data_IF_401254892944
#
_entry.id   IF_401254892944
#
_cell.length_a   1.000
_cell.length_b   1.000
_cell.length_c   1.000
_cell.angle_alpha   90.00
_cell.angle_beta   90.00
_cell.angle_gamma   90.00
#
_symmetry.space_group_name_H-M   'P 1'
#
loop_
_entity.id
_entity.type
_entity.pdbx_description
1 polymer ?
#
# COMPACT_ATOMS: atom_id res chain seq x y z
N UNK A 1 39.52 -17.58 7.86
CA UNK A 1 38.54 -18.40 8.26
C UNK A 1 38.11 -17.83 9.22
N UNK A 2 38.95 -17.34 10.05
CA UNK A 2 37.93 -16.44 11.38
C UNK A 2 37.27 -14.87 10.70
N UNK A 3 37.96 -14.09 9.56
CA UNK A 3 37.19 -13.29 9.02
C UNK A 3 35.93 -13.59 8.18
N UNK A 4 35.82 -14.63 7.91
CA UNK A 4 34.60 -15.52 7.43
C UNK A 4 33.68 -15.07 8.83
N UNK A 5 34.21 -16.14 9.56
CA UNK A 5 32.66 -16.36 10.53
C UNK A 5 32.55 -14.70 11.28
N UNK A 6 32.99 -13.93 11.02
CA UNK A 6 33.02 -12.96 11.78
C UNK A 6 32.03 -11.77 11.15
N UNK A 7 32.35 -12.05 9.35
CA UNK A 7 31.53 -11.66 8.38
C UNK A 7 30.26 -11.83 8.22
N UNK A 8 30.13 -13.75 8.40
CA UNK A 8 28.67 -14.11 8.60
C UNK A 8 28.33 -13.37 9.92
N UNK A 9 28.75 -13.82 10.90
CA UNK A 9 27.59 -13.12 11.92
C UNK A 9 28.12 -11.49 12.36
N UNK A 10 28.05 -10.90 11.44
CA UNK A 10 27.44 -9.57 11.26
C UNK A 10 26.45 -9.56 9.91
N UNK A 11 26.58 -10.25 9.32
CA UNK A 11 24.99 -10.67 8.90
C UNK A 11 24.08 -10.97 9.03
N UNK A 12 24.18 -11.89 9.83
CA UNK A 12 23.07 -12.24 10.96
C UNK A 12 22.80 -11.19 12.44
N UNK A 13 23.37 -10.83 12.58
CA UNK A 13 23.54 -10.15 14.10
C UNK A 13 23.45 -9.23 13.33
N UNK A 14 23.86 -8.20 12.71
CA UNK A 14 23.93 -6.95 12.48
C UNK A 14 25.07 -6.11 13.50
N UNK A 15 24.95 -5.08 13.28
CA UNK A 15 25.91 -4.07 13.88
C UNK A 15 24.74 -3.26 15.01
N UNK A 16 25.21 -2.45 16.40
CA UNK A 16 24.71 -1.58 16.77
C UNK A 16 23.68 -0.73 15.91
N UNK A 17 24.30 -0.18 15.13
CA UNK A 17 23.38 0.58 14.59
C UNK A 17 22.68 0.55 13.15
N UNK A 18 23.31 -1.31 12.92
CA UNK A 18 22.39 -1.67 11.71
C UNK A 18 21.58 -2.67 11.85
N UNK A 19 20.74 -3.24 11.88
CA UNK A 19 20.32 -4.69 12.02
C UNK A 19 20.51 -5.68 10.77
N UNK A 20 20.71 -6.74 11.05
CA UNK A 20 21.58 -7.83 10.41
C UNK A 20 20.95 -7.88 9.26
N UNK A 21 21.11 -8.36 8.01
CA UNK A 21 20.46 -9.00 6.92
C UNK A 21 19.29 -9.47 6.86
N UNK A 22 19.50 -10.72 7.76
CA UNK A 22 18.32 -11.52 7.72
C UNK A 22 17.33 -10.92 8.69
N UNK A 23 17.73 -10.30 9.54
CA UNK A 23 16.41 -9.55 10.58
C UNK A 23 15.68 -8.52 9.54
N UNK A 24 16.12 -8.04 9.19
CA UNK A 24 15.69 -7.26 8.09
C UNK A 24 14.84 -7.86 6.89
N UNK A 25 15.06 -8.79 6.68
CA UNK A 25 14.68 -9.88 5.76
C UNK A 25 13.24 -10.21 6.44
N UNK A 26 13.69 -10.76 7.64
CA UNK A 26 12.49 -11.51 8.53
C UNK A 26 11.59 -10.45 8.58
N UNK A 27 11.91 -9.32 8.87
CA UNK A 27 10.65 -8.25 9.56
C UNK A 27 10.10 -7.82 8.08
N UNK A 28 10.37 -7.59 6.85
CA UNK A 28 10.01 -7.41 5.90
C UNK A 28 8.73 -8.59 5.45
N UNK A 29 9.36 -9.87 5.35
CA UNK A 29 8.22 -10.95 5.64
C UNK A 29 7.06 -10.90 6.67
N UNK A 30 7.48 -10.89 7.85
CA UNK A 30 6.43 -10.74 8.68
C UNK A 30 5.23 -9.68 8.36
N UNK A 31 6.03 -8.21 7.86
CA UNK A 31 5.43 -7.06 7.72
C UNK A 31 4.16 -7.47 6.48
N UNK A 32 5.14 -7.74 5.60
CA UNK A 32 4.04 -8.41 4.39
C UNK A 32 3.03 -9.67 4.38
N UNK A 33 3.45 -10.40 5.09
CA UNK A 33 2.34 -11.67 5.97
C UNK A 33 1.31 -11.19 6.52
N UNK A 34 1.60 -10.53 7.95
CA UNK A 34 0.40 -9.72 8.45
C UNK A 34 -0.34 -8.74 7.74
N UNK A 35 0.21 -7.78 6.54
CA UNK A 35 -0.72 -6.98 5.68
C UNK A 35 -1.70 -7.69 4.73
N UNK A 36 -0.97 -8.81 4.48
CA UNK A 36 -1.93 -9.78 3.55
C UNK A 36 -3.11 -10.54 4.07
N UNK A 37 -3.36 -10.96 5.29
CA UNK A 37 -3.91 -11.06 6.56
C UNK A 37 -5.25 -10.23 6.41
N UNK A 38 -4.74 -8.73 6.73
CA UNK A 38 -5.53 -7.89 7.05
C UNK A 38 -6.36 -7.89 6.50
N UNK A 39 -5.61 -7.48 4.86
CA UNK A 39 -6.32 -7.44 3.10
C UNK A 39 -6.92 -8.16 3.13
N UNK A 40 -7.05 -9.82 3.01
CA UNK A 40 -7.48 -10.65 3.27
C UNK A 40 -9.01 -11.03 3.86
N UNK A 41 -8.69 -10.34 5.06
CA UNK A 41 -10.15 -10.12 6.02
C UNK A 41 -10.84 -9.40 6.02
N UNK A 42 -10.61 -7.97 5.52
CA UNK A 42 -10.92 -7.09 5.25
C UNK A 42 -11.83 -7.39 4.23
N UNK A 43 -11.43 -7.56 2.75
CA UNK A 43 -11.72 -8.16 1.61
C UNK A 43 -13.28 -8.80 1.70
N UNK A 44 -13.20 -9.88 2.86
CA UNK A 44 -14.22 -10.94 3.21
C UNK A 44 -15.03 -10.07 3.84
N UNK A 45 -14.78 -9.28 4.69
CA UNK A 45 -15.71 -8.38 5.38
C UNK A 45 -16.48 -7.82 4.66
N UNK A 46 -16.09 -6.33 4.08
CA UNK A 46 -16.45 -6.08 2.78
C UNK A 46 -17.41 -6.92 1.98
N UNK A 47 -17.35 -7.93 1.28
CA UNK A 47 -18.06 -8.90 0.52
C UNK A 47 -19.17 -9.63 1.35
N UNK A 48 -19.05 -10.11 2.74
CA UNK A 48 -20.23 -10.49 3.76
C UNK A 48 -21.12 -8.71 3.90
N UNK A 49 -20.97 -8.11 3.80
CA UNK A 49 -21.24 -6.56 4.32
C UNK A 49 -22.27 -6.24 3.21
N UNK A 50 -21.28 -6.32 2.11
CA UNK A 50 -21.94 -5.98 0.57
C UNK A 50 -21.16 -4.31 0.48
N UNK A 51 -19.70 -3.73 1.41
CA UNK A 51 -19.05 -2.33 1.16
C UNK A 51 -18.57 -2.35 0.04
N UNK A 52 -18.84 -1.03 -0.55
CA UNK A 52 -18.22 -0.78 -2.29
C UNK A 52 -17.56 0.02 -1.95
N UNK A 53 -17.60 1.23 -0.89
CA UNK A 53 -16.32 2.35 -0.79
C UNK A 53 -15.06 1.26 0.41
N UNK A 54 -13.95 2.22 0.34
CA UNK A 54 -13.57 2.39 1.56
C UNK A 54 -12.37 3.41 1.37
N UNK A 55 -11.23 3.31 2.72
CA UNK A 55 -10.53 4.62 2.89
C UNK A 55 -9.22 4.25 2.78
N UNK A 56 -7.94 4.55 2.03
CA UNK A 56 -6.54 4.22 1.86
C UNK A 56 -6.12 4.95 3.05
N UNK A 57 -5.83 3.95 4.53
CA UNK A 57 -5.39 4.86 5.49
C UNK A 57 -3.60 4.25 5.40
N UNK A 58 -2.95 4.82 6.07
CA UNK A 58 -1.59 4.60 6.56
C UNK A 58 -0.57 5.48 6.83
N UNK A 59 -1.04 7.14 6.27
CA UNK A 59 -0.40 8.26 6.71
C UNK A 59 1.17 8.09 5.38
N UNK A 60 1.78 9.22 6.10
CA UNK A 60 2.79 9.53 4.76
C UNK A 60 3.84 9.61 5.66
N UNK A 61 4.89 9.36 5.38
CA UNK A 61 6.59 9.16 5.71
C UNK A 61 7.41 9.37 4.79
N UNK A 62 8.89 10.15 4.93
CA UNK A 62 9.60 10.33 4.21
C UNK A 62 10.12 9.35 2.68
N UNK A 63 9.58 7.70 3.20
CA UNK A 63 9.89 6.74 2.04
C UNK A 63 8.90 7.11 1.09
N UNK A 64 7.80 7.14 1.71
CA UNK A 64 6.17 6.93 1.26
C UNK A 64 6.60 6.74 -0.36
N UNK A 65 5.79 5.83 -1.25
CA UNK A 65 5.77 5.99 -2.62
C UNK A 65 4.22 7.02 -3.28
N UNK A 66 5.08 7.73 -4.26
CA UNK A 66 4.05 8.16 -5.09
C UNK A 66 2.45 7.82 -5.48
N UNK A 67 2.20 6.27 -5.57
CA UNK A 67 1.02 6.26 -6.11
C UNK A 67 0.45 6.07 -4.16
N UNK A 68 1.38 5.59 -2.88
CA UNK A 68 1.01 5.61 -1.80
C UNK A 68 0.06 7.18 -1.11
N UNK A 69 1.18 8.08 -1.73
CA UNK A 69 0.64 9.81 -1.32
C UNK A 69 -0.22 10.30 -2.26
N UNK A 70 -0.64 9.74 -3.06
CA UNK A 70 -1.65 10.00 -4.10
C UNK A 70 -3.04 9.52 -3.92
N UNK A 71 -2.76 8.02 -3.10
CA UNK A 71 -4.51 7.75 -2.55
C UNK A 71 -4.22 7.83 -1.18
N UNK A 72 -3.55 8.47 -0.28
CA UNK A 72 -3.36 8.56 1.24
C UNK A 72 -5.10 9.14 1.52
N UNK A 73 -5.37 8.98 2.89
CA UNK A 73 -6.56 9.77 3.57
C UNK A 73 -7.85 9.84 2.41
N UNK A 74 -8.16 8.85 0.86
CA UNK A 74 -8.82 9.31 -0.21
C UNK A 74 -9.84 8.10 -0.16
N UNK A 75 -11.38 8.79 0.02
CA UNK A 75 -11.98 7.39 -0.36
C UNK A 75 -12.39 6.87 -1.72
N UNK A 76 -11.95 5.76 -2.43
CA UNK A 76 -12.49 5.02 -3.10
C UNK A 76 -13.11 4.43 -3.20
N UNK A 77 -13.82 3.96 -4.49
CA UNK A 77 -15.15 2.72 -4.38
C UNK A 77 -14.10 1.34 -5.02
N UNK A 78 -14.57 0.72 -5.23
CA UNK A 78 -13.54 -1.18 -5.47
C UNK A 78 -13.99 -1.16 -7.28
N UNK A 79 -14.32 -0.50 -7.71
CA UNK A 79 -14.42 -0.18 -9.28
C UNK A 79 -13.59 0.63 -9.50
N UNK A 80 -13.05 1.96 -9.10
CA UNK A 80 -11.95 2.73 -8.98
C UNK A 80 -10.70 2.25 -8.85
N UNK A 81 -10.79 1.27 -7.52
CA UNK A 81 -8.88 0.23 -7.50
C UNK A 81 -9.16 -0.43 -8.50
N UNK A 82 -10.31 -1.03 -9.56
CA UNK A 82 -9.60 -2.20 -10.31
C UNK A 82 -9.03 -1.25 -11.49
N UNK A 83 -8.92 0.37 -11.97
CA UNK A 83 -8.29 1.08 -12.94
C UNK A 83 -6.84 0.99 -11.90
N UNK A 84 -6.19 0.82 -10.58
CA UNK A 84 -4.80 1.39 -9.92
C UNK A 84 -4.03 0.26 -10.87
N UNK A 85 -3.90 -0.79 -11.11
CA UNK A 85 -2.85 -1.67 -12.26
C UNK A 85 -2.92 -0.85 -13.66
N UNK A 86 -3.17 0.15 -14.27
CA UNK A 86 -2.92 0.98 -15.21
C UNK A 86 -2.75 2.61 -14.51
N UNK A 87 -2.43 2.88 -13.16
CA UNK A 87 -2.06 4.32 -12.62
C UNK A 87 -0.65 4.59 -13.16
N UNK A 88 -0.49 5.89 -13.37
CA UNK A 88 0.33 6.50 -13.82
C UNK A 88 0.40 7.84 -12.77
N UNK A 89 2.25 8.29 -12.15
CA UNK A 89 2.11 9.38 -11.25
C UNK A 89 1.61 10.48 -11.73
N UNK A 90 1.31 10.74 -12.83
CA UNK A 90 1.07 11.75 -13.96
C UNK A 90 -0.73 12.39 -13.39
N UNK A 91 -1.55 11.14 -13.24
CA UNK A 91 -2.68 10.80 -12.67
C UNK A 91 -3.04 11.01 -10.88
N UNK A 92 -2.24 11.18 -10.17
CA UNK A 92 -2.34 10.90 -8.69
C UNK A 92 -2.45 12.70 -8.41
N UNK A 93 -2.86 12.48 -7.35
CA UNK A 93 -3.70 14.17 -7.11
C UNK A 93 -2.39 13.96 -5.70
N UNK A 94 -1.66 14.94 -5.58
CA UNK A 94 -0.41 14.38 -4.39
C UNK A 94 -1.13 15.82 -2.95
N UNK A 95 -0.63 15.27 -2.28
CA UNK A 95 -0.66 16.81 -1.04
C UNK A 95 -0.23 17.86 -1.05
N UNK A 96 -0.21 19.03 -0.72
CA UNK A 96 0.73 20.12 -0.47
C UNK A 96 2.22 19.70 -0.35
N UNK A 97 2.73 19.97 -1.12
CA UNK A 97 4.60 20.30 -0.63
C UNK A 97 4.51 18.72 -0.88
N UNK A 98 4.50 17.68 -1.50
CA UNK A 98 5.22 16.45 -1.86
C UNK A 98 5.91 16.83 -3.21
N UNK A 99 6.74 16.28 -3.26
CA UNK A 99 7.50 15.61 -4.69
C UNK A 99 7.10 14.50 -5.27
N UNK A 100 7.00 14.53 -6.58
CA UNK A 100 6.85 13.26 -6.92
C UNK A 100 8.24 12.67 -7.67
N UNK A 101 8.40 10.81 -7.01
CA UNK A 101 9.75 10.69 -6.94
C UNK A 101 10.01 9.92 -8.20
N UNK A 102 8.86 9.57 -8.67
CA UNK A 102 9.01 8.97 -9.83
C UNK A 102 9.71 9.26 -11.16
N UNK A 103 10.59 8.98 -11.89
CA UNK A 103 11.40 9.74 -12.95
C UNK A 103 10.47 9.40 -14.36
N UNK A 104 9.64 8.31 -14.66
CA UNK A 104 8.98 8.70 -15.47
C UNK A 104 7.10 9.11 -15.21
N UNK A 105 6.44 9.96 -15.01
CA UNK A 105 5.31 10.03 -14.43
C UNK A 105 4.21 9.30 -15.87
N UNK A 106 4.44 8.91 -16.78
CA UNK A 106 3.54 8.05 -17.90
C UNK A 106 3.30 6.39 -18.12
N UNK A 107 4.65 6.16 -17.02
CA UNK A 107 4.74 4.64 -17.09
C UNK A 107 4.25 4.35 -15.78
N UNK A 108 3.61 3.42 -15.61
CA UNK A 108 3.26 2.60 -14.40
C UNK A 108 4.24 1.83 -13.88
N UNK A 109 4.29 2.43 -12.47
CA UNK A 109 5.74 1.88 -11.64
C UNK A 109 5.72 0.12 -11.33
N UNK A 110 6.88 -0.28 -11.65
CA UNK A 110 7.28 -1.31 -10.98
C UNK A 110 6.57 -1.89 -10.40
N UNK A 111 6.40 -1.23 -8.57
CA UNK A 111 6.10 -1.77 -7.84
C UNK A 111 4.26 -2.24 -7.70
N UNK A 112 3.81 -1.91 -8.84
CA UNK A 112 2.16 -2.42 -9.00
C UNK A 112 1.69 -2.93 -10.63
N UNK A 113 3.11 -2.57 -11.31
CA UNK A 113 3.39 -3.26 -12.70
C UNK A 113 3.83 -5.31 -12.38
N UNK A 114 3.09 -5.83 -11.95
CA UNK A 114 3.55 -7.62 -11.93
C UNK A 114 1.85 -8.68 -12.61
N UNK A 115 2.36 -9.48 -12.58
CA UNK A 115 1.36 -10.27 -13.37
C UNK A 115 0.53 -10.31 -11.68
N UNK A 116 -0.69 -10.58 -11.38
CA UNK A 116 -1.50 -11.23 -10.74
C UNK A 116 -1.23 -9.97 -10.15
N UNK A 117 -1.72 -8.76 -9.72
CA UNK A 117 -1.55 -7.39 -9.06
C UNK A 117 -2.75 -7.27 -8.37
N UNK A 118 -3.42 -7.48 -7.24
CA UNK A 118 -4.90 -7.05 -6.77
C UNK A 118 -4.41 -5.72 -5.93
N UNK A 119 -5.62 -4.42 -6.17
CA UNK A 119 -5.01 -3.31 -5.73
C UNK A 119 -5.70 -3.10 -4.12
N UNK A 120 -6.64 -4.67 -4.19
CA UNK A 120 -7.55 -4.47 -2.73
C UNK A 120 -6.59 -5.17 -1.74
N UNK A 121 -5.69 -5.89 -2.07
CA UNK A 121 -4.39 -6.55 -1.11
C UNK A 121 -3.35 -6.42 -1.06
N UNK A 122 -2.72 -6.00 -2.58
CA UNK A 122 -1.29 -5.48 -2.53
C UNK A 122 -1.26 -4.03 -2.51
N UNK A 123 -2.04 -3.32 -2.78
CA UNK A 123 -2.34 -1.72 -2.87
C UNK A 123 -0.53 -1.07 -3.21
N UNK A 124 0.03 -0.24 -2.31
CA UNK A 124 1.66 -0.04 -2.73
C UNK A 124 2.56 -0.74 -3.25
N UNK A 125 2.07 -2.00 -3.37
CA UNK A 125 2.79 -3.28 -3.54
C UNK A 125 3.71 -3.66 -1.98
N UNK A 126 4.64 -3.99 -2.48
CA UNK A 126 5.69 -5.21 -1.40
C UNK A 126 6.09 -3.63 -0.43
N UNK A 127 5.95 -4.46 0.79
CA UNK A 127 6.18 -3.40 1.95
C UNK A 127 5.86 -2.11 2.26
N UNK A 128 4.39 -2.41 1.82
CA UNK A 128 3.58 -1.01 2.03
C UNK A 128 2.53 -1.33 3.55
N UNK A 129 2.41 -0.14 3.95
CA UNK A 129 2.12 -0.08 5.59
C UNK A 129 0.46 0.35 5.22
N UNK A 130 -0.03 0.82 4.56
CA UNK A 130 -1.28 1.39 4.48
C UNK A 130 -2.33 0.09 4.67
N UNK A 131 -3.72 0.29 4.87
CA UNK A 131 -4.59 -0.47 4.71
C UNK A 131 -5.41 0.00 4.38
N UNK A 132 -6.16 -0.95 3.48
CA UNK A 132 -7.43 -0.67 3.59
C UNK A 132 -8.98 -0.47 4.29
N UNK A 133 -10.06 -0.02 4.74
CA UNK A 133 -10.83 0.31 5.92
C UNK A 133 -11.96 0.55 5.16
N UNK A 134 -12.37 -0.39 5.17
CA UNK A 134 -13.87 -0.67 4.18
C UNK A 134 -15.05 0.35 5.21
N UNK A 135 -15.63 1.10 4.54
CA UNK A 135 -16.53 1.87 5.00
C UNK A 135 -18.32 1.67 4.53
N UNK A 136 -19.04 2.12 5.20
CA UNK A 136 -20.43 2.27 4.79
C UNK A 136 -20.54 3.39 3.87
N UNK A 137 -21.73 3.50 2.97
CA UNK A 137 -21.96 4.19 1.45
C UNK A 137 -21.84 5.92 2.01
N UNK A 138 -23.02 6.21 3.22
CA UNK A 138 -23.28 7.12 4.38
C UNK A 138 -21.83 7.82 3.95
N UNK A 139 -21.01 6.86 4.80
CA UNK A 139 -19.71 7.31 5.74
C UNK A 139 -18.64 7.95 4.14
N UNK A 140 -19.19 7.16 3.32
CA UNK A 140 -18.21 7.49 1.94
C UNK A 140 -18.69 8.91 1.63
N UNK A 141 -20.52 9.33 0.97
CA UNK A 141 -20.38 10.38 0.61
C UNK A 141 -20.49 11.70 1.42
N UNK A 142 -20.56 11.46 2.82
CA UNK A 142 -20.08 12.27 3.59
C UNK A 142 -18.65 12.62 3.49
N UNK A 143 -18.01 11.94 3.47
CA UNK A 143 -16.30 12.71 3.31
C UNK A 143 -15.81 12.84 1.99
N UNK A 144 -16.38 11.94 0.88
CA UNK A 144 -16.52 12.71 -0.38
C UNK A 144 -17.50 12.77 -1.41
N UNK A 145 -18.39 14.23 -0.66
CA UNK A 145 -19.86 14.56 -1.56
C UNK A 145 -19.35 14.27 -3.44
N UNK A 146 -20.47 13.35 -3.67
CA UNK A 146 -20.49 13.14 -5.28
C UNK A 146 -20.28 12.12 -5.72
N UNK A 147 -20.07 11.54 -4.67
CA UNK A 147 -20.04 9.59 -4.81
C UNK A 147 -21.49 9.38 -5.31
N UNK A 148 -21.81 8.15 -5.72
CA UNK A 148 -23.54 7.80 -6.09
C UNK A 148 -23.72 7.27 -5.03
N UNK A 149 -25.21 7.00 -4.45
CA UNK A 149 -25.39 5.90 -3.71
C UNK A 149 -25.87 4.26 -4.59
N UNK A 150 -25.61 3.27 -3.80
CA UNK A 150 -25.63 2.24 -4.56
C UNK A 150 -27.60 2.32 -4.41
N UNK A 151 -28.37 1.95 -5.47
CA UNK A 151 -29.67 1.28 -5.49
C UNK A 151 -30.30 2.28 -6.05
N UNK A 152 -30.21 3.29 -6.65
CA UNK A 152 -31.23 4.19 -7.51
C UNK A 152 -31.04 3.63 -9.40
#
# INVERSE_FOLDING_TARGET
MKDFIAAVKEQIKGSEVKAGVYDRQLKRFAYDTYQQYDAAYNKKLAEEFEMRYFVYQGGLVGDSRDFCAAHNNKVWSIEEAQEWPKWTPSKGEYPAGYEVKAKDLYAVPSYIDYPGYDPLTDRGGYNCRHIIGFITDDLAMKLRPGLKESGA
#
